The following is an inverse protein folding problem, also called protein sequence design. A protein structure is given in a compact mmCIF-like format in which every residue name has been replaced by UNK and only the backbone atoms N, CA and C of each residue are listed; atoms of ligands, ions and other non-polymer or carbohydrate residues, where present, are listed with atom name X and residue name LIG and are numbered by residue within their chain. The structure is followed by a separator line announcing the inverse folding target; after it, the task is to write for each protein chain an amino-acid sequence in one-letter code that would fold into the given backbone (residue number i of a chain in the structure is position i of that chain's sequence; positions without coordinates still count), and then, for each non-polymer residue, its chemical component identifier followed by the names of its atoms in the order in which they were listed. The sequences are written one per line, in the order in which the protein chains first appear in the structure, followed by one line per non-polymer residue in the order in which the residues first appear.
data_IF_875695393492
#
_entry.id   IF_875695393492
#
_cell.length_a   1.000
_cell.length_b   1.000
_cell.length_c   1.000
_cell.angle_alpha   90.00
_cell.angle_beta   90.00
_cell.angle_gamma   90.00
#
_symmetry.space_group_name_H-M   'P 1'
#
loop_
_entity.id
_entity.type
_entity.pdbx_description
1 polymer ?
#
# COMPACT_ATOMS: atom_id res chain seq x y z
N UNK A 1 6.28 -22.86 -2.50
CA UNK A 1 5.35 -22.03 -3.05
C UNK A 1 4.97 -20.38 -1.70
N UNK A 2 5.37 -19.61 -2.78
CA UNK A 2 5.47 -18.58 -1.67
C UNK A 2 4.29 -17.72 -1.62
N UNK A 3 3.83 -17.20 -0.72
CA UNK A 3 2.44 -16.50 -0.45
C UNK A 3 3.23 -15.07 0.07
N UNK A 4 3.13 -13.73 -0.13
CA UNK A 4 3.40 -12.88 0.48
C UNK A 4 2.01 -12.02 1.06
N UNK A 5 2.11 -11.24 1.91
CA UNK A 5 1.54 -10.12 3.03
C UNK A 5 -0.20 -10.73 3.18
N UNK A 6 -0.28 -11.96 3.80
CA UNK A 6 -1.45 -12.63 4.30
C UNK A 6 -2.55 -11.55 4.80
N UNK A 7 -2.04 -10.55 5.26
CA UNK A 7 -2.68 -9.29 6.12
C UNK A 7 -3.37 -8.42 5.19
N UNK A 8 -2.72 -8.34 3.90
CA UNK A 8 -3.21 -7.66 3.20
C UNK A 8 -4.87 -8.16 1.90
N UNK A 9 -5.30 -8.80 2.59
CA UNK A 9 -6.26 -9.45 1.87
C UNK A 9 -7.54 -8.56 2.37
N UNK A 10 -8.21 -8.30 2.07
CA UNK A 10 -9.05 -6.80 2.08
C UNK A 10 -10.46 -7.67 3.33
N UNK A 11 -10.65 -8.74 3.70
CA UNK A 11 -11.48 -9.51 4.35
C UNK A 11 -10.80 -10.62 4.98
N UNK A 12 -10.75 -11.08 6.34
CA UNK A 12 -11.09 -11.95 7.43
C UNK A 12 -10.94 -13.06 6.41
N UNK A 13 -12.30 -13.73 6.07
CA UNK A 13 -12.64 -14.71 4.96
C UNK A 13 -11.28 -15.48 3.91
N UNK A 14 -11.14 -14.62 3.24
CA UNK A 14 -10.37 -14.88 2.04
C UNK A 14 -8.81 -15.55 3.15
N UNK A 15 -8.36 -14.68 3.95
CA UNK A 15 -6.80 -15.14 4.35
C UNK A 15 -7.19 -16.64 5.41
N UNK A 16 -8.48 -16.37 5.73
CA UNK A 16 -8.90 -18.11 6.35
C UNK A 16 -8.91 -19.11 5.61
N UNK A 17 -10.01 -18.78 4.46
CA UNK A 17 -9.52 -19.98 3.10
C UNK A 17 -8.15 -20.23 3.17
N UNK A 18 -7.43 -18.99 2.60
CA UNK A 18 -5.86 -19.78 2.09
C UNK A 18 -5.31 -20.76 3.26
N UNK A 19 -5.55 -20.36 4.21
CA UNK A 19 -4.61 -21.37 5.47
C UNK A 19 -5.75 -22.63 5.94
N UNK A 20 -6.73 -22.62 5.23
CA UNK A 20 -7.66 -24.27 5.51
C UNK A 20 -6.67 -24.60 4.08
N UNK A 21 -6.90 -24.10 2.91
CA UNK A 21 -6.31 -24.94 1.86
C UNK A 21 -5.13 -25.26 2.00
N UNK A 22 -4.09 -24.39 2.14
CA UNK A 22 -2.57 -24.87 2.63
C UNK A 22 -2.69 -26.03 3.76
N UNK A 23 -3.75 -26.19 4.79
CA UNK A 23 -3.44 -26.96 5.52
C UNK A 23 -3.75 -28.81 5.22
N UNK A 24 -4.83 -28.58 4.09
CA UNK A 24 -5.09 -29.86 3.18
C UNK A 24 -4.11 -30.14 2.51
N UNK A 25 -3.71 -29.39 1.53
CA UNK A 25 -2.43 -29.39 1.08
C UNK A 25 -0.83 -30.05 1.27
N UNK A 26 -0.51 -29.09 2.65
CA UNK A 26 0.21 -30.03 3.35
C UNK A 26 0.20 -31.39 3.81
N UNK A 27 -0.73 -32.08 4.26
CA UNK A 27 -1.30 -33.54 4.70
C UNK A 27 -1.17 -34.17 3.43
N UNK A 28 -1.72 -33.60 2.18
CA UNK A 28 -1.86 -34.13 0.97
C UNK A 28 -0.60 -34.65 0.31
N UNK A 29 0.24 -33.89 0.32
CA UNK A 29 1.28 -33.39 -0.35
C UNK A 29 2.65 -33.18 0.69
N UNK A 30 3.03 -33.90 1.11
CA UNK A 30 4.16 -33.58 2.31
C UNK A 30 5.74 -33.09 1.97
N UNK A 31 6.24 -33.08 0.39
CA UNK A 31 7.26 -32.12 -0.18
C UNK A 31 6.83 -31.44 -0.79
N UNK A 32 5.62 -30.29 -0.45
CA UNK A 32 5.71 -28.98 -0.96
C UNK A 32 5.82 -28.20 0.41
N UNK A 33 6.94 -27.13 0.31
CA UNK A 33 6.92 -26.65 1.56
C UNK A 33 6.23 -25.26 1.14
N UNK A 34 5.55 -24.40 1.90
CA UNK A 34 4.97 -23.07 1.94
C UNK A 34 5.79 -22.01 2.30
N UNK A 35 5.76 -21.31 2.42
CA UNK A 35 6.36 -20.05 2.55
C UNK A 35 5.18 -18.75 3.09
N UNK A 36 5.01 -18.13 4.01
CA UNK A 36 3.84 -17.28 3.75
C UNK A 36 4.46 -16.33 4.69
N UNK A 37 3.97 -14.62 4.46
CA UNK A 37 4.49 -13.84 5.09
C UNK A 37 3.25 -13.21 5.66
N UNK A 38 2.69 -12.10 6.84
CA UNK A 38 2.00 -11.49 7.23
C UNK A 38 1.81 -10.91 8.67
N UNK A 39 1.32 -9.86 8.41
CA UNK A 39 1.24 -8.95 9.92
C UNK A 39 0.95 -10.53 11.06
N UNK A 40 0.75 -10.19 12.30
CA UNK A 40 0.14 -10.92 13.69
C UNK A 40 -1.28 -10.47 13.72
N UNK A 41 -1.68 -10.58 12.70
CA UNK A 41 -3.50 -9.89 13.05
C UNK A 41 -4.07 -11.28 13.57
N UNK A 42 -5.22 -10.99 14.58
CA UNK A 42 -6.11 -12.21 14.94
C UNK A 42 -6.39 -13.45 14.33
N UNK A 43 -7.25 -13.26 13.03
CA UNK A 43 -7.33 -14.00 12.19
C UNK A 43 -6.05 -15.20 11.45
N UNK A 44 -5.66 -14.19 11.61
CA UNK A 44 -3.96 -15.07 11.04
C UNK A 44 -3.47 -16.07 11.86
N UNK A 45 -3.46 -15.09 13.02
CA UNK A 45 -2.79 -16.13 14.53
C UNK A 45 -3.38 -17.46 14.78
N UNK A 46 -4.76 -17.12 14.35
CA UNK A 46 -6.08 -18.33 14.91
C UNK A 46 -5.50 -19.28 14.01
N UNK A 47 -5.73 -18.81 12.72
CA UNK A 47 -5.63 -20.01 11.31
C UNK A 47 -4.20 -20.43 11.70
N UNK A 48 -3.52 -19.99 11.66
CA UNK A 48 -1.71 -20.80 12.14
C UNK A 48 -1.61 -22.04 13.39
N UNK A 49 -2.78 -21.65 14.42
CA UNK A 49 -3.15 -22.37 15.21
C UNK A 49 -4.32 -23.80 15.38
N UNK A 50 -4.89 -23.91 13.83
CA UNK A 50 -5.73 -25.21 14.20
C UNK A 50 -4.77 -26.20 13.57
N UNK A 51 -5.48 -27.16 13.84
CA UNK A 51 -4.88 -28.61 14.23
C UNK A 51 -3.81 -29.20 12.80
N UNK A 52 -4.41 -28.92 11.61
CA UNK A 52 -3.62 -28.85 10.15
C UNK A 52 -2.42 -28.55 10.16
N UNK A 53 -2.33 -27.19 10.91
CA UNK A 53 -1.07 -26.18 10.57
C UNK A 53 -0.02 -26.18 11.89
N UNK A 54 -0.77 -26.15 12.87
CA UNK A 54 0.24 -25.84 14.02
C UNK A 54 1.33 -26.80 14.57
N UNK A 55 0.84 -28.31 14.14
CA UNK A 55 2.03 -29.06 14.32
C UNK A 55 3.28 -29.29 13.02
N UNK A 56 2.87 -28.32 11.99
CA UNK A 56 3.56 -28.13 10.87
C UNK A 56 4.11 -26.93 10.21
N UNK A 57 4.20 -25.86 11.15
CA UNK A 57 4.23 -24.88 11.02
C UNK A 57 5.66 -23.99 11.75
N UNK A 58 6.64 -23.66 11.18
CA UNK A 58 7.82 -22.81 11.82
C UNK A 58 7.42 -21.42 11.80
N UNK A 59 6.79 -20.79 12.76
CA UNK A 59 7.02 -19.29 12.80
C UNK A 59 8.05 -18.32 13.15
N UNK A 60 8.80 -17.75 12.39
CA UNK A 60 9.19 -16.93 12.46
C UNK A 60 8.93 -15.10 12.71
N UNK A 61 9.33 -14.86 13.76
CA UNK A 61 8.90 -13.39 14.33
C UNK A 61 10.22 -12.47 14.04
N UNK A 62 9.85 -11.17 12.90
CA UNK A 62 11.11 -10.75 12.70
C UNK A 62 11.32 -9.41 13.77
N UNK A 63 10.35 -9.24 14.51
CA UNK A 63 10.53 -7.94 15.49
C UNK A 63 11.75 -8.61 16.28
N UNK A 64 11.83 -9.85 16.66
CA UNK A 64 12.53 -10.68 17.68
C UNK A 64 14.46 -10.60 16.84
N UNK A 65 14.81 -10.37 15.75
CA UNK A 65 15.69 -10.42 14.83
C UNK A 65 16.51 -8.99 16.04
N UNK A 66 17.89 -8.92 16.27
CA UNK A 66 18.72 -7.71 16.56
C UNK A 66 18.96 -6.88 15.84
N UNK A 67 18.63 -5.59 16.13
CA UNK A 67 18.29 -4.43 15.57
C UNK A 67 19.53 -4.30 14.68
N UNK A 68 20.97 -4.51 15.39
CA UNK A 68 22.16 -4.00 13.99
C UNK A 68 22.21 -5.09 13.08
N UNK A 69 21.48 -6.56 13.21
CA UNK A 69 21.60 -6.92 12.03
C UNK A 69 20.52 -6.60 10.87
N UNK A 70 19.31 -6.17 11.19
CA UNK A 70 18.79 -5.31 10.38
C UNK A 70 19.31 -4.19 10.07
N UNK A 71 19.89 -3.47 10.46
CA UNK A 71 20.99 -2.10 10.41
C UNK A 71 22.09 -2.25 9.10
N UNK A 72 22.92 -3.91 9.97
CA UNK A 72 23.93 -4.18 8.18
C UNK A 72 23.53 -4.35 7.03
N UNK A 73 22.00 -5.28 7.13
CA UNK A 73 21.60 -5.74 5.99
C UNK A 73 20.93 -4.79 5.06
N UNK A 74 20.52 -3.47 5.99
CA UNK A 74 20.06 -1.96 5.06
C UNK A 74 20.98 -1.47 4.63
N UNK A 75 22.30 -1.54 5.56
CA UNK A 75 23.82 -1.04 5.05
C UNK A 75 24.14 -1.78 3.62
N UNK A 76 24.00 -3.11 3.59
CA UNK A 76 24.37 -4.16 2.56
C UNK A 76 23.49 -3.62 1.43
N UNK A 77 21.73 -3.61 1.30
CA UNK A 77 21.37 -3.14 0.83
C UNK A 77 21.65 -1.87 -0.10
N UNK A 78 22.08 -0.60 0.73
CA UNK A 78 22.06 0.48 -0.07
C UNK A 78 23.28 0.54 -0.71
N UNK A 79 24.84 -0.03 0.17
CA UNK A 79 26.06 -0.24 -0.68
C UNK A 79 25.77 -0.57 -2.20
N UNK A 80 24.85 -2.04 -1.87
CA UNK A 80 25.07 -2.77 -3.38
C UNK A 80 23.72 -2.24 -4.50
N UNK A 81 22.95 -1.43 -4.06
CA UNK A 81 21.84 -0.60 -4.78
C UNK A 81 22.40 0.28 -5.51
N UNK A 82 23.55 1.05 -4.74
CA UNK A 82 24.13 2.82 -5.28
C UNK A 82 25.56 2.79 -5.55
N UNK A 83 26.03 1.09 -5.75
CA UNK A 83 27.09 0.21 -6.56
C UNK A 83 26.69 0.27 -7.98
N UNK A 84 26.17 -0.27 -8.14
CA UNK A 84 24.63 -1.05 -9.06
C UNK A 84 24.22 0.76 -9.86
N UNK A 85 23.99 1.92 -9.45
CA UNK A 85 23.81 2.81 -9.78
C UNK A 85 24.49 3.35 -10.43
N UNK A 86 25.57 3.62 -9.74
CA UNK A 86 26.85 4.51 -10.03
C UNK A 86 27.61 3.94 -11.66
N UNK A 87 27.65 2.61 -11.53
CA UNK A 87 28.05 1.86 -12.72
C UNK A 87 26.79 1.97 -13.89
N UNK A 88 25.96 2.57 -13.50
CA UNK A 88 24.75 2.66 -14.93
C UNK A 88 25.17 4.57 -15.00
N UNK A 89 25.53 5.06 -14.30
CA UNK A 89 25.38 6.90 -14.73
C UNK A 89 27.09 7.11 -14.30
N UNK A 90 27.26 7.96 -15.33
CA UNK A 90 28.29 8.54 -15.15
C UNK A 90 28.74 9.66 -14.43
N UNK A 91 30.11 9.60 -13.96
CA UNK A 91 30.67 11.10 -13.08
C UNK A 91 30.40 10.90 -11.45
N UNK A 92 29.96 10.01 -10.84
CA UNK A 92 29.32 9.65 -9.84
C UNK A 92 30.51 9.81 -8.68
N UNK A 93 31.57 8.98 -9.14
CA UNK A 93 32.96 8.78 -8.61
C UNK A 93 32.80 7.44 -6.90
N UNK A 94 33.33 8.26 -6.04
CA UNK A 94 32.92 7.46 -4.68
C UNK A 94 31.78 7.84 -4.55
N UNK A 95 30.51 8.20 -5.08
CA UNK A 95 29.01 8.48 -4.29
C UNK A 95 28.61 7.25 -4.03
N UNK A 96 27.37 6.84 -2.60
CA UNK A 96 27.35 7.87 -1.82
C UNK A 96 28.74 8.11 -0.65
N UNK A 97 29.35 9.00 0.04
CA UNK A 97 30.22 8.64 1.02
C UNK A 97 29.65 8.19 1.85
N UNK A 98 30.82 7.64 2.87
CA UNK A 98 30.39 6.50 3.85
C UNK A 98 29.73 7.40 5.26
N UNK A 99 29.66 8.62 5.20
CA UNK A 99 28.83 9.76 6.22
C UNK A 99 27.83 9.52 5.61
N UNK A 100 27.36 9.74 4.48
CA UNK A 100 26.10 9.87 3.87
C UNK A 100 25.34 8.36 4.16
N UNK A 101 25.97 7.25 3.62
CA UNK A 101 25.02 6.02 3.83
C UNK A 101 24.92 5.59 5.61
N UNK A 102 25.74 6.02 6.56
CA UNK A 102 25.42 5.92 8.13
C UNK A 102 24.28 6.87 8.40
N UNK A 103 24.08 8.00 7.57
CA UNK A 103 23.05 8.84 8.04
C UNK A 103 21.88 8.38 7.17
N UNK A 104 21.48 7.58 5.98
CA UNK A 104 20.32 6.97 5.32
C UNK A 104 20.09 5.41 5.96
N UNK A 105 21.29 4.92 6.91
CA UNK A 105 20.79 3.42 7.71
C UNK A 105 19.95 4.33 9.02
N UNK A 106 20.62 5.04 9.46
CA UNK A 106 19.90 5.84 10.20
C UNK A 106 18.84 6.27 10.77
N UNK A 107 18.19 6.73 9.57
CA UNK A 107 17.02 7.22 9.23
C UNK A 107 16.20 6.14 8.92
N UNK A 108 16.71 5.03 8.61
CA UNK A 108 16.07 3.51 8.00
C UNK A 108 15.02 3.19 9.31
N UNK A 109 15.90 2.95 10.59
CA UNK A 109 15.68 3.03 11.78
C UNK A 109 15.10 1.62 11.49
N UNK A 110 15.71 0.07 10.95
CA UNK A 110 15.36 -1.05 11.22
C UNK A 110 14.39 -0.77 9.79
N UNK A 111 13.98 0.11 9.38
CA UNK A 111 12.64 -0.05 8.20
C UNK A 111 13.53 -0.32 6.91
N UNK A 112 13.14 -1.50 5.78
CA UNK A 112 13.63 -1.62 4.51
C UNK A 112 12.59 -0.85 3.52
N UNK A 113 11.79 -0.86 4.09
CA UNK A 113 10.49 0.04 3.48
C UNK A 113 11.20 1.39 3.02
N UNK A 114 11.47 1.84 4.00
CA UNK A 114 12.34 2.95 4.11
C UNK A 114 13.63 3.40 2.80
N UNK A 115 14.10 2.19 3.13
CA UNK A 115 15.84 1.96 2.41
C UNK A 115 15.47 1.95 0.78
N UNK A 116 14.05 1.02 0.50
CA UNK A 116 13.89 0.61 -0.68
C UNK A 116 12.85 2.10 -1.43
N UNK A 117 12.11 2.76 -0.52
CA UNK A 117 11.33 3.86 -1.06
C UNK A 117 12.58 5.10 -1.44
N UNK A 118 13.50 5.05 -0.39
CA UNK A 118 14.70 5.91 -0.36
C UNK A 118 15.09 5.86 -1.89
N UNK A 119 15.80 5.05 -1.97
CA UNK A 119 16.62 4.30 -2.98
C UNK A 119 15.95 4.84 -4.47
N UNK A 120 14.69 4.10 -4.24
CA UNK A 120 13.82 4.35 -5.36
C UNK A 120 13.75 5.94 -5.85
N UNK A 121 13.12 6.76 -5.44
CA UNK A 121 13.36 8.14 -4.91
C UNK A 121 14.65 8.84 -5.55
N UNK A 122 16.16 8.59 -5.32
CA UNK A 122 17.17 8.70 -6.00
C UNK A 122 17.60 8.78 -7.26
N UNK A 123 17.02 7.17 -7.59
CA UNK A 123 17.50 6.64 -9.08
C UNK A 123 16.47 6.68 -9.71
N UNK A 124 15.60 8.02 -10.11
CA UNK A 124 14.83 8.49 -10.92
C UNK A 124 15.99 9.34 -11.95
N UNK A 125 15.20 8.83 -12.86
CA UNK A 125 16.00 8.80 -13.96
C UNK A 125 15.91 10.11 -14.44
N UNK A 126 15.28 11.45 -14.02
CA UNK A 126 15.03 12.53 -14.64
C UNK A 126 15.40 13.69 -13.61
N UNK A 127 16.24 13.04 -12.03
CA UNK A 127 16.90 14.26 -11.61
C UNK A 127 18.31 13.53 -11.35
N UNK A 128 19.15 14.49 -10.87
CA UNK A 128 20.56 13.99 -10.31
C UNK A 128 20.22 13.12 -8.79
N UNK A 129 21.03 12.43 -8.94
CA UNK A 129 20.93 11.34 -7.76
C UNK A 129 21.10 12.20 -6.37
N UNK A 130 22.77 13.06 -6.69
CA UNK A 130 23.45 13.85 -5.27
C UNK A 130 22.57 14.59 -4.79
N UNK A 131 21.67 15.62 -5.81
CA UNK A 131 20.56 16.65 -5.47
C UNK A 131 19.52 15.54 -4.73
N UNK A 132 19.06 14.55 -5.22
CA UNK A 132 18.19 14.07 -4.28
C UNK A 132 18.28 13.35 -3.04
N UNK A 133 19.45 13.05 -3.07
CA UNK A 133 20.23 12.67 -1.77
C UNK A 133 20.04 13.74 -0.41
N UNK A 134 20.63 14.87 -1.01
CA UNK A 134 20.71 15.71 -0.28
C UNK A 134 19.74 16.44 -0.07
N UNK A 135 18.54 17.02 -0.91
CA UNK A 135 17.72 17.16 -0.23
C UNK A 135 16.66 15.95 0.65
N UNK A 136 16.84 15.06 0.80
CA UNK A 136 16.70 13.96 1.64
C UNK A 136 17.49 14.31 2.96
N UNK A 137 19.12 14.35 2.89
CA UNK A 137 19.27 14.66 4.20
C UNK A 137 19.35 15.47 4.85
N UNK A 138 19.00 16.63 4.37
CA UNK A 138 18.85 18.43 4.72
C UNK A 138 17.31 17.97 5.54
N UNK A 139 16.31 17.89 5.05
CA UNK A 139 15.18 17.63 5.89
C UNK A 139 15.44 16.93 7.14
N UNK A 140 14.59 17.87 8.06
CA UNK A 140 15.17 17.87 9.37
C UNK A 140 15.24 16.53 10.49
N UNK A 141 16.66 16.59 11.11
CA UNK A 141 16.66 15.43 12.32
C UNK A 141 15.42 15.58 12.71
N UNK A 142 14.80 13.92 12.75
CA UNK A 142 13.99 14.15 13.55
C UNK A 142 13.76 12.44 14.27
N UNK A 143 13.74 12.99 15.61
CA UNK A 143 13.92 11.95 16.50
C UNK A 143 12.62 10.58 16.25
N UNK A 144 13.28 9.50 16.70
CA UNK A 144 13.16 8.08 16.39
C UNK A 144 11.60 7.80 17.02
N UNK A 145 10.92 7.95 16.04
CA UNK A 145 9.53 7.34 15.88
C UNK A 145 9.84 6.64 14.27
N UNK A 146 8.93 5.35 14.63
CA UNK A 146 9.20 4.26 13.32
C UNK A 146 8.11 5.07 12.20
N UNK A 147 7.07 5.45 12.79
CA UNK A 147 6.19 6.17 12.20
C UNK A 147 6.22 6.98 11.09
N UNK A 148 6.93 8.19 12.41
CA UNK A 148 7.12 9.71 11.51
C UNK A 148 8.23 9.34 10.45
N UNK A 149 9.01 8.44 10.40
CA UNK A 149 10.16 8.80 9.56
C UNK A 149 9.79 8.29 8.05
N UNK A 150 8.84 7.34 7.99
CA UNK A 150 8.18 6.95 6.82
C UNK A 150 7.63 8.29 6.17
N UNK A 151 6.48 8.89 7.50
CA UNK A 151 5.81 9.65 6.75
C UNK A 151 6.33 11.42 6.24
N UNK A 152 7.77 11.50 6.67
CA UNK A 152 8.22 12.54 6.29
C UNK A 152 9.23 12.22 4.81
N UNK A 153 9.71 10.81 4.99
CA UNK A 153 10.26 10.63 3.68
C UNK A 153 8.94 11.01 2.31
N UNK A 154 7.76 10.46 2.97
CA UNK A 154 6.14 10.64 2.15
C UNK A 154 6.43 11.92 0.99
N UNK A 155 6.20 12.60 2.92
CA UNK A 155 6.34 14.47 2.37
C UNK A 155 7.30 14.82 1.40
N UNK A 156 8.39 14.47 1.60
CA UNK A 156 9.74 14.77 0.80
C UNK A 156 9.44 14.34 -0.57
N UNK A 157 9.33 13.34 -1.02
CA UNK A 157 8.70 12.44 -2.15
C UNK A 157 7.99 13.58 -2.80
N UNK A 158 6.57 13.64 -1.87
CA UNK A 158 5.44 14.78 -2.54
C UNK A 158 5.60 16.01 -2.41
N UNK A 159 6.15 16.50 -1.93
CA UNK A 159 7.01 18.24 -2.03
C UNK A 159 8.09 18.27 -3.07
N UNK A 160 8.85 16.97 -3.77
CA UNK A 160 9.60 16.56 -4.95
C UNK A 160 8.34 16.79 -5.96
N UNK A 161 7.51 16.46 -5.87
CA UNK A 161 6.79 15.85 -7.12
C UNK A 161 5.72 17.00 -7.22
N UNK A 162 5.37 17.93 -6.56
CA UNK A 162 4.54 18.77 -6.82
C UNK A 162 4.73 19.83 -7.15
N UNK A 163 4.48 20.96 -8.29
CA UNK A 163 5.17 22.13 -8.44
C UNK A 163 3.79 23.50 -7.90
N UNK A 164 4.95 24.24 -7.32
CA UNK A 164 4.77 25.55 -6.63
C UNK A 164 3.99 26.47 -7.39
N UNK A 165 4.62 26.34 -8.55
CA UNK A 165 4.21 27.64 -9.83
C UNK A 165 3.30 27.09 -11.06
N UNK A 166 2.66 25.68 -10.67
CA UNK A 166 1.57 24.96 -11.77
C UNK A 166 0.53 24.42 -11.05
N UNK A 167 -0.32 25.30 -10.58
CA UNK A 167 -1.34 24.42 -10.11
C UNK A 167 -2.34 23.91 -10.77
N UNK A 168 -2.85 23.43 -12.09
CA UNK A 168 -3.13 23.09 -12.76
C UNK A 168 -2.08 21.29 -12.53
N UNK A 169 -1.03 21.63 -13.02
CA UNK A 169 0.05 20.18 -12.58
C UNK A 169 -0.69 19.75 -11.03
N UNK A 170 -0.62 20.36 -9.98
CA UNK A 170 -0.74 19.60 -8.86
C UNK A 170 -2.14 19.37 -8.91
N UNK A 171 -2.93 19.66 -9.41
CA UNK A 171 -4.95 19.14 -9.39
C UNK A 171 -4.42 17.47 -10.26
N UNK A 172 -4.04 18.11 -11.31
CA UNK A 172 -3.92 16.94 -11.99
C UNK A 172 -2.75 15.36 -11.29
N UNK A 173 -1.57 16.03 -10.97
CA UNK A 173 -1.04 14.97 -9.65
C UNK A 173 -1.75 14.27 -8.70
N UNK A 174 -2.82 15.36 -7.89
CA UNK A 174 -3.53 15.07 -6.79
C UNK A 174 -4.95 14.02 -6.90
N UNK A 175 -5.28 14.11 -8.54
CA UNK A 175 -6.74 13.05 -8.98
C UNK A 175 -6.49 12.10 -9.33
N UNK A 176 -4.97 11.94 -10.26
CA UNK A 176 -4.17 10.45 -10.28
C UNK A 176 -3.80 10.10 -8.93
N UNK A 177 -3.19 10.44 -8.27
CA UNK A 177 -2.98 9.56 -7.00
C UNK A 177 -4.52 9.68 -5.86
N UNK A 178 -5.22 10.23 -6.10
CA UNK A 178 -6.55 9.77 -5.71
C UNK A 178 -7.18 8.89 -6.07
N UNK A 179 -7.08 8.76 -7.58
CA UNK A 179 -7.37 7.49 -8.41
C UNK A 179 -6.36 5.94 -8.21
N UNK A 180 -5.58 6.53 -8.00
CA UNK A 180 -4.52 4.92 -7.30
C UNK A 180 -4.98 4.49 -5.96
N UNK A 181 -5.28 5.67 -5.18
CA UNK A 181 -5.01 5.57 -3.20
C UNK A 181 -6.51 5.08 -2.80
N UNK A 182 -7.43 5.22 -3.73
CA UNK A 182 -8.99 5.35 -3.42
C UNK A 182 -9.59 4.13 -3.92
N UNK A 183 -9.39 3.94 -5.44
CA UNK A 183 -9.42 2.91 -6.21
C UNK A 183 -9.74 1.34 -5.34
N UNK A 184 -10.86 0.42 -5.43
CA UNK A 184 -11.07 -0.47 -5.00
C UNK A 184 -10.11 -2.09 -5.68
N UNK A 185 -10.24 -1.64 -6.83
CA UNK A 185 -9.25 -2.42 -7.92
C UNK A 185 -7.93 -1.42 -8.09
N UNK A 186 -6.97 -1.97 -8.57
CA UNK A 186 -6.07 -1.58 -8.90
C UNK A 186 -6.15 -1.04 -10.68
N UNK A 187 -6.12 0.55 -10.86
CA UNK A 187 -6.62 0.86 -11.95
C UNK A 187 -5.26 0.86 -13.21
N UNK A 188 -5.37 0.43 -14.06
CA UNK A 188 -3.84 1.24 -15.53
C UNK A 188 -4.29 2.30 -15.85
N UNK A 189 -2.75 2.84 -16.02
CA UNK A 189 -2.32 4.35 -16.26
C UNK A 189 -3.27 4.67 -17.43
N UNK A 190 -4.02 3.88 -18.56
CA UNK A 190 -4.51 4.30 -19.69
C UNK A 190 -6.42 4.37 -18.76
N UNK A 191 -6.34 3.56 -17.78
CA UNK A 191 -7.86 3.44 -17.20
C UNK A 191 -8.00 4.80 -16.48
N UNK A 192 -7.00 4.91 -15.84
CA UNK A 192 -7.16 6.76 -14.81
C UNK A 192 -7.42 7.80 -15.64
N UNK A 193 -6.56 7.63 -16.98
CA UNK A 193 -6.51 8.66 -18.00
C UNK A 193 -8.08 8.57 -18.31
N UNK A 194 -8.22 7.71 -18.39
CA UNK A 194 -10.55 7.63 -19.11
C UNK A 194 -11.08 8.65 -18.33
N UNK A 195 -10.70 7.58 -16.50
CA UNK A 195 -11.10 8.30 -16.05
C UNK A 195 -11.54 9.38 -15.66
N UNK A 196 -10.12 10.34 -15.88
CA UNK A 196 -9.98 11.76 -15.64
C UNK A 196 -10.42 12.49 -16.26
N UNK A 197 -10.17 11.86 -17.76
CA UNK A 197 -10.41 12.74 -19.07
C UNK A 197 -9.43 13.37 -19.52
N UNK A 198 -8.24 12.49 -19.02
CA UNK A 198 -6.99 13.29 -19.46
C UNK A 198 -6.59 12.38 -20.07
N UNK A 199 -5.09 13.12 -21.34
CA UNK A 199 -4.61 12.83 -22.32
C UNK A 199 -3.84 11.42 -21.71
N UNK A 200 -3.13 10.31 -22.48
CA UNK A 200 -2.72 9.22 -21.85
C UNK A 200 -0.99 9.71 -21.79
N UNK A 201 -0.73 10.36 -23.12
CA UNK A 201 0.75 11.37 -23.14
C UNK A 201 0.86 12.10 -21.85
N UNK A 202 0.03 13.01 -20.76
CA UNK A 202 0.23 13.77 -19.98
C UNK A 202 0.42 13.21 -18.51
N UNK A 203 -0.63 11.58 -18.52
CA UNK A 203 -0.66 10.90 -17.03
C UNK A 203 0.71 10.33 -16.78
N UNK A 204 1.75 10.13 -18.07
CA UNK A 204 3.37 9.30 -17.47
C UNK A 204 4.29 10.10 -17.36
N UNK A 205 4.51 11.80 -17.45
CA UNK A 205 4.71 11.91 -16.61
C UNK A 205 4.53 12.16 -15.31
N UNK A 206 3.46 12.66 -15.12
CA UNK A 206 2.63 12.95 -13.38
C UNK A 206 3.17 11.57 -12.89
N UNK A 207 2.48 10.32 -13.39
CA UNK A 207 3.05 8.85 -12.40
C UNK A 207 4.70 8.93 -12.18
N UNK A 208 5.41 9.21 -13.25
CA UNK A 208 6.59 9.12 -13.23
C UNK A 208 7.53 10.49 -12.00
N UNK A 209 6.70 11.18 -11.34
CA UNK A 209 7.20 12.16 -10.64
C UNK A 209 7.00 11.54 -9.13
N UNK A 210 5.65 10.88 -8.79
CA UNK A 210 5.78 9.85 -7.84
C UNK A 210 5.74 8.53 -8.00
N UNK A 211 6.68 8.19 -8.89
CA UNK A 211 7.34 6.67 -9.10
C UNK A 211 8.04 5.82 -7.76
N UNK A 212 8.67 6.88 -6.94
CA UNK A 212 9.19 6.08 -5.65
C UNK A 212 7.44 5.61 -5.19
N UNK A 213 6.93 6.61 -4.78
CA UNK A 213 5.56 5.59 -3.79
C UNK A 213 4.67 4.92 -4.86
N UNK A 214 5.20 4.49 -6.23
CA UNK A 214 4.23 3.31 -6.80
C UNK A 214 4.84 2.47 -7.73
N UNK A 215 4.65 1.43 -7.64
CA UNK A 215 4.66 0.38 -8.38
C UNK A 215 4.06 0.63 -10.28
N UNK A 216 5.01 0.62 -10.77
CA UNK A 216 4.84 1.44 -12.37
C UNK A 216 5.45 0.43 -13.11
N UNK A 217 4.71 0.28 -14.01
CA UNK A 217 5.43 -0.87 -15.15
C UNK A 217 5.73 -0.12 -16.71
N UNK A 218 6.48 -0.67 -17.79
CA UNK A 218 6.37 0.43 -18.90
C UNK A 218 5.10 -0.20 -19.60
N UNK A 219 4.16 -0.95 -19.25
CA UNK A 219 3.09 -1.10 -20.44
C UNK A 219 2.15 -0.44 -19.27
N UNK A 220 1.45 0.50 -20.47
CA UNK A 220 0.23 1.54 -19.60
C UNK A 220 -1.02 0.53 -19.52
N UNK A 221 -0.96 -0.25 -19.80
CA UNK A 221 -2.43 -0.86 -19.75
C UNK A 221 -2.12 -1.81 -18.35
N UNK A 222 -0.72 -1.84 -17.86
CA UNK A 222 -0.65 -2.54 -16.13
C UNK A 222 -1.24 -2.09 -15.31
N UNK A 223 -1.92 -2.47 -14.17
CA UNK A 223 -2.48 -1.75 -13.07
C UNK A 223 -1.12 -1.11 -12.52
N UNK A 224 -1.07 -0.04 -12.08
CA UNK A 224 -0.44 1.40 -10.82
C UNK A 224 -0.55 0.66 -9.51
N UNK A 225 -0.09 0.30 -8.71
CA UNK A 225 -0.76 0.04 -7.11
C UNK A 225 0.47 1.08 -6.14
N UNK A 226 0.08 1.29 -5.23
CA UNK A 226 1.21 2.10 -4.14
C UNK A 226 1.91 0.84 -3.78
N UNK A 227 3.47 1.01 -3.26
CA UNK A 227 4.72 0.68 -2.98
C UNK A 227 4.61 -0.15 -2.09
N UNK A 228 3.99 0.27 -0.98
CA UNK A 228 3.62 -0.20 0.28
C UNK A 228 2.75 0.76 0.88
N UNK A 229 1.56 -0.36 1.93
CA UNK A 229 0.14 -0.20 2.03
C UNK A 229 0.11 1.33 3.06
N UNK A 230 1.45 1.28 3.54
CA UNK A 230 1.45 2.48 4.14
C UNK A 230 1.23 4.10 3.65
N UNK A 231 1.93 4.09 2.53
CA UNK A 231 1.55 5.05 1.68
C UNK A 231 -0.05 5.61 1.54
N UNK A 232 -0.76 4.36 1.16
CA UNK A 232 -2.16 4.85 1.61
C UNK A 232 -2.70 5.24 2.82
N UNK A 233 -2.57 4.40 3.98
CA UNK A 233 -2.59 5.09 5.21
C UNK A 233 -2.26 6.33 5.68
N UNK A 234 -0.72 6.69 4.79
CA UNK A 234 -0.54 7.80 5.73
C UNK A 234 -1.26 9.32 4.61
N UNK A 235 -1.24 9.29 3.30
CA UNK A 235 -2.07 10.49 2.54
C UNK A 235 -3.55 10.19 2.93
N UNK A 236 -4.05 9.40 3.08
CA UNK A 236 -5.64 9.36 3.72
C UNK A 236 -5.69 10.21 4.91
N UNK A 237 -4.83 9.86 5.63
CA UNK A 237 -5.17 10.27 7.22
C UNK A 237 -4.38 11.56 7.71
N UNK A 238 -5.50 12.43 7.99
CA UNK A 238 -5.15 14.16 8.09
C UNK A 238 -4.03 14.92 9.46
N UNK A 239 -4.12 13.19 10.19
CA UNK A 239 -3.07 13.23 11.17
C UNK A 239 -1.66 13.77 11.04
N UNK A 240 -2.00 12.34 10.48
CA UNK A 240 -0.02 12.59 9.42
C UNK A 240 0.06 13.08 8.21
N UNK A 241 -0.86 12.91 7.41
CA UNK A 241 -0.54 14.34 6.49
C UNK A 241 -1.36 15.55 6.45
N UNK A 242 -0.77 16.40 6.82
CA UNK A 242 -1.01 17.54 7.88
C UNK A 242 -1.17 18.45 6.45
N UNK A 243 -0.29 18.30 5.14
CA UNK A 243 -0.49 19.23 4.41
C UNK A 243 -1.94 19.37 3.73
N UNK A 244 -2.65 19.91 3.26
CA UNK A 244 -4.24 19.88 2.71
C UNK A 244 -4.05 19.80 1.37
N UNK A 245 -2.81 20.17 0.73
CA UNK A 245 -2.05 20.05 -0.60
C UNK A 245 -2.26 18.53 -0.97
N UNK A 246 -1.37 17.79 -0.10
CA UNK A 246 -1.60 16.73 -0.76
C UNK A 246 -2.55 15.41 0.10
N UNK A 247 -3.06 15.83 1.04
CA UNK A 247 -4.00 14.77 2.16
C UNK A 247 -5.38 14.73 0.52
N UNK A 248 -5.41 12.95 0.79
CA UNK A 248 -6.33 12.49 -0.13
C UNK A 248 -7.59 11.99 0.95
N UNK A 249 -8.92 13.02 1.14
CA UNK A 249 -9.88 12.43 1.87
C UNK A 249 -11.16 11.94 0.76
N UNK A 250 -11.05 10.34 1.47
CA UNK A 250 -11.73 9.15 1.21
C UNK A 250 -13.05 9.77 0.96
N UNK A 251 -13.77 9.22 0.12
CA UNK A 251 -14.92 9.50 0.06
C UNK A 251 -15.88 9.18 1.14
N UNK A 252 -16.79 10.18 1.52
CA UNK A 252 -17.64 9.59 2.61
C UNK A 252 -18.90 8.88 2.47
N UNK A 253 -18.33 7.89 2.80
CA UNK A 253 -19.63 6.94 2.91
C UNK A 253 -20.57 7.70 3.23
N UNK A 254 -21.81 7.59 2.43
CA UNK A 254 -23.27 7.61 2.69
C UNK A 254 -23.68 7.10 4.09
N UNK A 255 -23.43 8.48 5.04
CA UNK A 255 -24.32 8.33 6.54
C UNK A 255 -25.71 7.09 6.15
N UNK A 256 -25.47 6.55 6.44
CA UNK A 256 -26.82 6.08 7.13
C UNK A 256 -27.26 6.71 8.14
N UNK A 257 -27.91 7.92 7.52
CA UNK A 257 -28.76 8.64 8.66
C UNK A 257 -30.02 7.47 8.23
N UNK A 258 -29.74 6.78 9.93
CA UNK A 258 -31.20 6.04 10.48
C UNK A 258 -31.38 7.93 11.11
N UNK A 259 -32.28 8.45 10.86
CA UNK A 259 -32.99 9.12 11.15
C UNK A 259 -33.98 8.16 11.18
N UNK A 260 -34.28 8.12 12.82
CA UNK A 260 -35.63 7.52 13.13
C UNK A 260 -36.58 8.22 13.02
N UNK A 261 -37.35 8.20 11.72
CA UNK A 261 -38.28 8.56 11.42
C UNK A 261 -39.39 7.64 12.37
N UNK A 262 -40.20 8.74 13.38
CA UNK A 262 -41.35 7.62 14.23
C UNK A 262 -42.08 6.91 13.58
N UNK A 263 -42.36 5.60 13.26
CA UNK A 263 -43.19 5.15 12.63
C UNK A 263 -44.79 5.75 13.29
N UNK A 264 -45.44 6.19 12.74
CA UNK A 264 -47.21 6.39 12.54
C UNK A 264 -47.53 4.99 13.77
N UNK A 265 -47.97 5.60 14.73
CA UNK A 265 -48.79 4.55 15.51
C UNK A 265 -49.97 4.26 14.38
N UNK A 266 -50.04 3.06 14.53
CA UNK A 266 -51.73 2.36 14.19
C UNK A 266 -52.15 2.16 15.39
N UNK A 267 -52.90 3.10 15.53
CA UNK A 267 -54.43 3.08 16.41
C UNK A 267 -56.00 3.76 15.17
N UNK A 268 -56.15 2.56 14.97
CA UNK A 268 -57.41 2.69 14.56
C UNK A 268 -57.78 2.80 13.26
N UNK A 269 -58.45 1.90 12.28
CA UNK A 269 -59.56 1.11 11.60
C UNK A 269 -59.71 0.32 10.30
N UNK A 270 -60.29 -0.34 10.88
CA UNK A 270 -61.01 -1.00 9.64
C UNK A 270 -60.38 -2.29 8.63
N UNK A 271 -61.36 -3.32 8.95
CA UNK A 271 -61.66 -4.22 8.54
C UNK A 271 -61.93 -3.98 7.20
N UNK A 272 -61.26 -4.85 6.07
CA UNK A 272 -62.12 -4.95 4.46
C UNK A 272 -60.51 -6.52 4.11
N UNK A 273 -61.68 -7.29 4.31
CA UNK A 273 -61.18 -8.17 3.67
C UNK A 273 -60.99 -8.35 2.03
N UNK A 274 -59.63 -8.99 1.63
CA UNK A 274 -59.03 -8.64 0.53
C UNK A 274 -58.82 -10.61 0.30
N UNK A 275 -58.99 -11.27 -0.53
CA UNK A 275 -58.59 -12.74 -1.18
C UNK A 275 -57.10 -12.47 -1.60
N UNK A 276 -56.55 -13.22 -1.05
CA UNK A 276 -55.66 -13.93 -2.00
C UNK A 276 -55.74 -14.50 -3.31
N UNK A 277 -54.45 -14.61 -3.94
CA UNK A 277 -55.28 -15.77 -5.45
C UNK A 277 -53.43 -17.01 -4.94
N UNK A 278 -54.19 -17.82 -5.06
CA UNK A 278 -53.45 -19.25 -4.86
C UNK A 278 -52.70 -19.01 -6.30
N UNK A 279 -51.35 -19.58 -5.26
CA UNK A 279 -50.16 -20.28 -6.15
C UNK A 279 -49.88 -21.68 -5.68
N UNK A 280 -50.49 -22.48 -6.63
CA UNK A 280 -49.86 -23.93 -6.93
C UNK A 280 -48.52 -24.23 -6.81
N UNK A 281 -47.85 -24.99 -6.12
CA UNK A 281 -46.49 -26.16 -6.07
C UNK A 281 -46.80 -26.81 -7.40
N UNK A 282 -46.89 -27.29 -8.11
CA UNK A 282 -46.32 -28.52 -9.18
C UNK A 282 -44.60 -28.91 -8.99
N UNK A 283 -44.78 -30.15 -7.82
CA UNK A 283 -43.70 -30.98 -8.01
C UNK A 283 -43.58 -31.91 -9.16
N UNK A 284 -42.86 -32.25 -9.77
CA UNK A 284 -42.55 -32.85 -11.13
C UNK A 284 -41.27 -33.89 -10.79
N UNK A 285 -41.25 -35.22 -10.52
CA UNK A 285 -40.12 -35.94 -10.48
C UNK A 285 -40.01 -36.72 -11.87
N UNK A 286 -38.83 -36.64 -11.99
CA UNK A 286 -38.19 -37.58 -12.99
C UNK A 286 -36.65 -37.04 -13.12
#
# INVERSE_FOLDING_TARGET
MTRDALDECEDEEPASAILSVIGRLVSEIPKVKFFLTGRPEPHISVGFRLPLLAEVTDIFILHGVEPNEVGNDIRLFFKTSFSELVGRRCGLGNWPTEGQLDRLCERAAGLFVYAAATFKFIDNKRRDPGTQLDLLLQSQKIGACEGKTLDLLYMSVLRGSFDDDDPEYDAKTRSILSAVVLAANPLSPSTIATLLGLNTKDISPLLSSVNSLLILQEDVNHPVRPFHKSFPDFITDPTRCINPRFHISPPRSPRTTSSLLPWPNESNAGEEHVQAPGWRRKLGCQ
#
